data_IF_422358905366
#
_entry.id   IF_422358905366
#
_cell.length_a   1.000
_cell.length_b   1.000
_cell.length_c   1.000
_cell.angle_alpha   90.00
_cell.angle_beta   90.00
_cell.angle_gamma   90.00
#
_symmetry.space_group_name_H-M   'P 1'
#
loop_
_entity.id
_entity.type
_entity.pdbx_description
1 polymer ?
#
# COMPACT_ATOMS: atom_id res chain seq x y z
N UNK A 1 11.30 20.73 -2.24
CA UNK A 1 11.23 21.40 -3.59
C UNK A 1 11.63 22.57 -3.52
N UNK A 2 12.45 22.61 -4.78
CA UNK A 2 13.86 23.72 -4.81
C UNK A 2 12.73 25.31 -5.73
N UNK A 3 12.98 26.43 -4.83
CA UNK A 3 12.20 26.85 -6.03
C UNK A 3 13.22 28.05 -5.62
N UNK A 4 14.18 28.46 -7.08
CA UNK A 4 14.85 29.20 -7.64
C UNK A 4 14.31 30.67 -8.03
N UNK A 5 14.53 31.83 -7.37
CA UNK A 5 13.79 32.92 -7.87
C UNK A 5 14.93 33.46 -8.82
N UNK A 6 14.93 33.99 -10.04
CA UNK A 6 16.00 34.85 -10.73
C UNK A 6 15.39 35.78 -10.90
N UNK A 7 15.72 36.84 -10.58
CA UNK A 7 15.12 38.59 -11.41
C UNK A 7 16.60 38.86 -12.29
N UNK A 8 16.13 39.32 -13.42
CA UNK A 8 16.94 39.87 -14.28
C UNK A 8 17.11 41.27 -14.06
N UNK A 9 18.17 41.61 -14.26
CA UNK A 9 18.12 43.23 -14.51
C UNK A 9 19.81 43.10 -15.07
N UNK A 10 19.42 44.29 -16.64
CA UNK A 10 20.70 44.36 -17.15
C UNK A 10 21.60 43.73 -17.14
N UNK A 11 21.82 42.41 -18.46
CA UNK A 11 22.90 41.74 -19.20
C UNK A 11 23.22 40.89 -18.21
N UNK A 12 23.20 40.63 -16.42
CA UNK A 12 23.61 39.85 -15.93
C UNK A 12 23.17 39.00 -15.20
N UNK A 13 22.94 37.52 -15.64
CA UNK A 13 21.97 36.74 -15.01
C UNK A 13 22.68 36.25 -12.94
N UNK A 14 22.32 37.20 -11.91
CA UNK A 14 22.85 37.15 -10.66
C UNK A 14 22.07 36.47 -10.14
N UNK A 15 22.39 35.17 -9.37
CA UNK A 15 22.00 34.23 -8.23
C UNK A 15 22.02 35.23 -7.44
N UNK A 16 20.33 35.71 -6.96
CA UNK A 16 20.37 36.97 -5.53
C UNK A 16 20.58 35.70 -4.52
N UNK A 17 20.31 34.38 -4.85
CA UNK A 17 20.33 33.74 -3.51
C UNK A 17 19.94 31.74 -3.45
N UNK A 18 20.67 31.26 -3.11
CA UNK A 18 20.29 29.46 -3.03
C UNK A 18 19.30 29.88 -1.76
N UNK A 19 17.94 29.65 -1.60
CA UNK A 19 17.28 29.07 -0.18
C UNK A 19 17.50 27.83 -0.34
N UNK A 20 18.52 27.48 0.39
CA UNK A 20 18.62 25.81 0.79
C UNK A 20 18.06 25.50 2.23
N UNK A 21 16.89 25.38 2.33
CA UNK A 21 16.55 24.59 4.02
C UNK A 21 17.79 23.23 4.07
N UNK A 22 18.99 23.34 4.76
CA UNK A 22 18.98 22.06 5.59
C UNK A 22 18.81 20.75 6.16
N UNK A 23 17.51 19.69 5.59
CA UNK A 23 16.94 18.75 6.40
C UNK A 23 17.82 18.32 6.92
N UNK A 24 17.34 19.06 8.51
CA UNK A 24 18.29 18.34 9.56
C UNK A 24 17.88 16.44 9.72
N UNK A 25 18.88 16.17 10.27
CA UNK A 25 19.12 14.69 10.00
C UNK A 25 18.05 13.83 11.09
N UNK A 26 17.63 15.09 11.92
CA UNK A 26 16.40 14.84 13.09
C UNK A 26 15.36 14.02 12.23
N UNK A 27 15.01 14.84 10.91
CA UNK A 27 13.58 14.41 9.92
C UNK A 27 13.40 12.90 9.86
N UNK A 28 14.52 12.48 9.67
CA UNK A 28 14.52 10.92 9.32
C UNK A 28 14.93 10.06 10.59
N UNK A 29 15.50 10.64 11.46
CA UNK A 29 14.92 9.94 12.82
C UNK A 29 13.72 9.59 13.17
N UNK A 30 13.07 11.17 12.99
CA UNK A 30 11.77 11.31 13.35
C UNK A 30 10.70 10.53 12.68
N UNK A 31 11.02 9.79 11.39
CA UNK A 31 9.83 9.23 10.31
C UNK A 31 10.53 7.89 10.13
N UNK A 32 11.68 7.46 11.03
CA UNK A 32 12.37 5.95 10.81
C UNK A 32 11.64 4.77 11.17
N UNK A 33 11.39 3.88 10.39
CA UNK A 33 10.60 2.28 10.13
C UNK A 33 11.60 1.96 11.42
N UNK A 34 10.64 2.06 12.78
CA UNK A 34 11.46 1.40 13.45
C UNK A 34 10.08 0.39 14.33
N UNK A 35 10.16 -0.40 14.92
CA UNK A 35 9.21 -0.91 15.81
C UNK A 35 8.74 -0.97 17.12
N UNK A 36 9.91 0.13 17.72
CA UNK A 36 9.98 0.44 19.09
C UNK A 36 8.79 2.09 19.16
N UNK A 37 7.63 1.21 20.53
CA UNK A 37 7.18 2.18 20.93
C UNK A 37 5.79 2.64 19.98
N UNK A 38 5.52 1.33 19.47
CA UNK A 38 4.42 1.52 18.17
C UNK A 38 3.49 0.83 19.17
N UNK A 39 2.37 1.39 19.14
CA UNK A 39 0.84 0.66 19.56
C UNK A 39 0.47 -0.53 18.76
N UNK A 40 -0.22 -1.35 19.51
CA UNK A 40 -1.22 -2.61 19.31
C UNK A 40 -1.31 -3.15 17.54
N UNK A 41 -2.16 -1.50 17.39
CA UNK A 41 -2.34 -1.76 15.75
C UNK A 41 -1.29 -1.51 14.47
N UNK A 42 -0.18 -0.98 14.74
CA UNK A 42 0.70 -1.06 14.26
C UNK A 42 1.29 -2.49 13.46
N UNK A 43 1.27 -3.39 14.67
CA UNK A 43 2.00 -5.03 15.01
C UNK A 43 0.24 -5.50 13.66
N UNK A 44 -0.35 -5.22 14.63
CA UNK A 44 -2.09 -5.93 13.72
C UNK A 44 -1.54 -5.52 12.10
N UNK A 45 -1.60 -4.37 11.68
CA UNK A 45 -1.67 -3.78 10.21
C UNK A 45 -0.50 -4.24 9.46
N UNK A 46 0.87 -4.50 10.56
CA UNK A 46 1.77 -4.84 9.45
C UNK A 46 1.92 -6.61 9.65
N UNK A 47 0.94 -7.38 10.69
CA UNK A 47 1.21 -8.91 10.04
C UNK A 47 0.11 -9.00 8.94
N UNK A 48 -0.64 -8.15 9.02
CA UNK A 48 -2.20 -8.06 8.33
C UNK A 48 -1.66 -7.90 6.96
N UNK A 49 -0.53 -6.73 6.32
CA UNK A 49 -0.17 -6.48 5.27
C UNK A 49 0.76 -7.38 4.51
N UNK A 50 1.13 -8.70 5.27
CA UNK A 50 1.61 -9.67 4.96
C UNK A 50 1.05 -10.76 5.04
N UNK A 51 -0.18 -11.00 5.34
CA UNK A 51 -0.96 -11.85 5.52
C UNK A 51 -1.91 -12.07 4.52
N UNK A 52 -2.42 -11.10 4.10
CA UNK A 52 -3.18 -11.01 2.82
C UNK A 52 -2.53 -10.63 1.19
N UNK A 53 -1.54 -10.42 1.21
CA UNK A 53 -0.66 -10.79 0.03
C UNK A 53 -0.47 -12.46 -0.34
N UNK A 54 -0.17 -13.02 1.20
CA UNK A 54 0.58 -14.41 0.84
C UNK A 54 -1.05 -15.42 0.58
N UNK A 55 -2.00 -14.97 1.43
CA UNK A 55 -3.83 -15.36 1.30
C UNK A 55 -3.71 -15.18 -0.70
N UNK A 56 -4.06 -14.06 -0.64
CA UNK A 56 -4.43 -13.87 -2.10
C UNK A 56 -3.28 -15.11 -2.94
N UNK A 57 -2.48 -14.72 -2.98
CA UNK A 57 -1.62 -15.71 -3.62
C UNK A 57 -1.54 -17.08 -3.42
N UNK A 58 -1.59 -17.54 -2.17
CA UNK A 58 -2.66 -19.16 -1.95
C UNK A 58 -3.81 -19.43 -2.98
N UNK A 59 -4.92 -18.31 -2.88
CA UNK A 59 -5.86 -18.76 -3.50
C UNK A 59 -5.72 -18.65 -4.41
N UNK A 60 -4.70 -17.64 -5.17
CA UNK A 60 -4.84 -17.20 -6.77
C UNK A 60 -4.17 -18.99 -7.46
N UNK A 61 -3.11 -19.40 -6.93
CA UNK A 61 -2.60 -20.71 -6.54
C UNK A 61 -3.84 -22.06 -7.24
N UNK A 62 -4.61 -22.08 -6.00
CA UNK A 62 -5.60 -23.06 -5.67
C UNK A 62 -6.57 -23.03 -6.73
N UNK A 63 -6.69 -21.74 -7.47
CA UNK A 63 -7.67 -21.28 -8.26
C UNK A 63 -7.33 -21.63 -9.45
N UNK A 64 -5.93 -21.55 -9.95
CA UNK A 64 -5.56 -21.85 -11.46
C UNK A 64 -5.44 -23.57 -11.35
N UNK A 65 -5.09 -24.48 -10.21
CA UNK A 65 -5.26 -25.91 -9.86
C UNK A 65 -6.63 -26.05 -9.73
N UNK A 66 -8.02 -25.21 -9.33
CA UNK A 66 -8.92 -26.14 -9.38
C UNK A 66 -9.48 -26.26 -11.26
N UNK A 67 -10.18 -27.20 -11.52
CA UNK A 67 -10.93 -27.67 -12.27
C UNK A 67 -11.92 -27.09 -12.38
N UNK A 68 -11.97 -25.76 -13.09
CA UNK A 68 -13.22 -25.09 -13.23
C UNK A 68 -13.41 -24.53 -14.58
N UNK A 69 -14.87 -24.95 -15.45
CA UNK A 69 -15.21 -24.67 -16.70
C UNK A 69 -15.57 -23.32 -17.28
N UNK A 70 -15.98 -22.64 -16.19
CA UNK A 70 -17.00 -21.32 -16.23
C UNK A 70 -15.99 -20.47 -15.55
N UNK A 71 -15.98 -19.05 -16.46
CA UNK A 71 -16.08 -17.71 -15.70
C UNK A 71 -14.04 -17.79 -15.02
N UNK A 72 -13.61 -19.11 -14.75
CA UNK A 72 -11.95 -18.88 -14.24
C UNK A 72 -11.31 -17.66 -14.60
N UNK A 73 -11.51 -16.90 -15.57
CA UNK A 73 -10.23 -15.53 -15.80
C UNK A 73 -10.87 -14.65 -14.96
N UNK A 74 -12.66 -14.83 -14.61
CA UNK A 74 -13.05 -13.67 -13.69
C UNK A 74 -12.82 -13.87 -12.10
N UNK A 75 -12.52 -15.00 -12.01
CA UNK A 75 -11.87 -15.07 -10.39
C UNK A 75 -10.78 -15.53 -10.28
N UNK A 76 -10.17 -15.14 -11.21
CA UNK A 76 -8.15 -15.28 -11.02
C UNK A 76 -8.20 -13.63 -10.92
N UNK A 77 -8.99 -12.97 -11.90
CA UNK A 77 -8.80 -11.32 -11.58
C UNK A 77 -9.68 -10.60 -10.44
N UNK A 78 -10.69 -11.13 -9.74
CA UNK A 78 -11.46 -10.45 -8.04
C UNK A 78 -10.52 -11.01 -7.50
N UNK A 79 -9.45 -12.43 -7.65
CA UNK A 79 -8.75 -12.53 -6.40
C UNK A 79 -7.30 -11.88 -6.28
N UNK A 80 -7.20 -10.91 -7.39
CA UNK A 80 -5.91 -10.30 -7.30
C UNK A 80 -6.07 -8.80 -6.78
N UNK A 81 -7.34 -8.51 -6.37
CA UNK A 81 -8.16 -7.30 -5.91
C UNK A 81 -8.54 -7.41 -4.23
N UNK A 82 -7.88 -6.53 -3.42
CA UNK A 82 -8.77 -6.32 -2.20
C UNK A 82 -9.17 -4.80 -2.69
N UNK A 83 -10.64 -5.01 -1.49
CA UNK A 83 -11.40 -3.76 -1.81
C UNK A 83 -11.61 -3.21 0.03
N UNK A 84 -11.80 -2.38 0.02
CA UNK A 84 -12.10 -1.12 0.98
C UNK A 84 -10.66 -1.49 1.81
N UNK A 85 -10.47 -0.10 1.49
CA UNK A 85 -8.58 0.63 2.04
C UNK A 85 -8.54 0.93 3.63
N UNK A 86 -7.45 0.32 4.19
CA UNK A 86 -7.48 0.88 5.50
C UNK A 86 -6.17 1.35 4.99
N UNK A 87 -5.53 2.20 6.01
CA UNK A 87 -4.31 2.99 5.92
C UNK A 87 -3.60 3.36 6.95
N UNK A 88 -2.56 2.92 7.24
CA UNK A 88 -2.02 3.21 8.38
C UNK A 88 -0.62 4.46 8.09
N UNK A 89 -0.59 5.46 8.55
CA UNK A 89 0.66 6.59 8.96
C UNK A 89 1.26 5.25 10.33
N UNK A 90 2.98 5.13 9.53
CA UNK A 90 3.31 4.21 10.17
C UNK A 90 3.99 4.88 11.83
N UNK A 91 4.52 6.27 11.08
CA UNK A 91 5.00 7.20 12.34
C UNK A 91 4.66 7.20 13.49
N UNK A 92 2.75 7.90 13.49
CA UNK A 92 1.99 7.93 14.61
C UNK A 92 0.89 7.61 14.79
N UNK A 93 0.52 6.75 13.94
CA UNK A 93 -0.45 5.58 14.03
C UNK A 93 -1.61 6.37 13.67
N UNK A 94 -1.53 7.43 12.72
CA UNK A 94 -2.84 7.77 12.21
C UNK A 94 -3.46 6.97 10.93
N UNK A 95 -4.71 6.84 11.14
CA UNK A 95 -5.60 5.96 9.77
C UNK A 95 -6.26 6.44 9.24
N UNK A 96 -6.45 6.34 8.16
CA UNK A 96 -7.53 6.62 7.41
C UNK A 96 -8.62 5.22 6.50
N UNK A 97 -10.02 5.49 6.33
CA UNK A 97 -10.25 4.12 5.60
C UNK A 97 -11.17 4.66 4.69
N UNK A 98 -11.05 4.04 3.60
CA UNK A 98 -11.57 4.16 2.18
C UNK A 98 -12.41 3.39 1.62
N UNK A 99 -13.76 3.33 1.73
CA UNK A 99 -14.45 2.44 0.87
C UNK A 99 -14.84 1.81 0.02
N UNK A 100 -14.45 3.05 -1.21
CA UNK A 100 -14.67 3.00 -2.67
C UNK A 100 -12.68 2.70 -3.04
N UNK A 101 -12.42 1.77 -2.48
CA UNK A 101 -10.70 1.90 -3.11
C UNK A 101 -10.04 0.24 -3.33
N UNK A 102 -9.11 0.06 -4.06
CA UNK A 102 -8.61 -1.31 -4.44
C UNK A 102 -7.44 -1.31 -4.26
N UNK A 103 -6.52 -2.63 -3.83
CA UNK A 103 -5.54 -2.59 -4.09
C UNK A 103 -4.94 -3.97 -4.55
N UNK A 104 -3.73 -3.85 -5.51
CA UNK A 104 -3.34 -5.08 -6.08
C UNK A 104 -2.81 -6.24 -4.72
N UNK A 105 -3.10 -7.23 -4.54
CA UNK A 105 -3.29 -8.42 -3.95
C UNK A 105 -3.37 -7.82 -2.49
N UNK A 106 -4.41 -7.17 -2.32
CA UNK A 106 -4.78 -6.43 -1.03
C UNK A 106 -3.61 -5.99 0.08
N UNK A 107 -2.49 -5.47 -0.28
CA UNK A 107 -1.69 -4.56 0.63
C UNK A 107 -0.96 -3.89 -0.32
N UNK A 108 -0.28 -3.00 0.47
CA UNK A 108 0.73 -1.87 0.19
C UNK A 108 1.37 -1.18 0.85
N UNK A 109 2.36 -0.18 0.21
CA UNK A 109 3.10 0.95 0.71
C UNK A 109 2.95 1.74 0.19
N UNK A 110 2.62 3.41 0.50
CA UNK A 110 3.13 4.78 -0.22
C UNK A 110 4.02 5.42 0.94
N UNK A 111 5.01 5.98 0.00
CA UNK A 111 5.81 7.01 0.34
C UNK A 111 6.00 8.65 -0.55
N UNK A 112 5.48 9.68 -0.31
CA UNK A 112 6.07 10.35 -1.29
C UNK A 112 7.01 10.95 -1.36
N UNK A 113 8.12 10.89 -0.18
CA UNK A 113 9.58 11.07 -0.42
C UNK A 113 10.44 10.30 0.71
N UNK A 114 11.91 10.17 0.01
CA UNK A 114 12.39 9.22 1.20
C UNK A 114 12.48 9.61 2.56
N UNK A 115 12.38 10.69 3.13
CA UNK A 115 11.81 11.48 4.29
C UNK A 115 10.83 11.69 5.19
N UNK A 116 9.88 11.18 4.06
CA UNK A 116 7.75 11.05 4.44
C UNK A 116 8.04 9.67 5.14
N UNK A 117 7.02 9.86 6.03
CA UNK A 117 5.91 8.87 6.64
C UNK A 117 6.18 7.74 5.90
N UNK A 118 6.26 6.17 6.41
CA UNK A 118 5.88 5.14 5.30
C UNK A 118 4.33 4.97 5.82
N UNK A 119 3.33 4.76 4.88
CA UNK A 119 2.15 4.77 4.95
C UNK A 119 1.99 2.82 4.65
N UNK A 120 1.47 2.44 5.76
CA UNK A 120 0.95 0.97 5.40
C UNK A 120 -0.68 0.82 4.57
N UNK A 121 -0.69 0.13 3.46
CA UNK A 121 -2.35 0.21 3.43
C UNK A 121 -2.57 -1.66 3.04
N UNK A 122 -3.75 -1.79 3.48
CA UNK A 122 -4.36 -2.93 3.42
C UNK A 122 -5.75 -2.72 3.10
N UNK A 123 -6.20 -3.67 2.13
CA UNK A 123 -7.96 -3.87 1.96
C UNK A 123 -8.63 -5.42 2.16
N UNK A 124 -9.63 -5.76 2.31
CA UNK A 124 -9.90 -6.75 2.10
C UNK A 124 -10.44 -8.02 1.03
N UNK A 125 -9.43 -8.88 1.33
CA UNK A 125 -9.18 -9.57 -0.10
C UNK A 125 -10.91 -10.73 -0.37
N UNK A 126 -11.53 -9.88 -0.76
CA UNK A 126 -12.77 -10.55 -0.74
C UNK A 126 -12.71 -11.80 -1.88
N UNK A 127 -12.60 -11.39 -3.06
CA UNK A 127 -11.99 -12.48 -4.45
C UNK A 127 -11.37 -13.74 -4.14
N UNK A 128 -10.50 -13.48 -3.01
CA UNK A 128 -9.81 -14.62 -2.64
C UNK A 128 -10.41 -15.62 -1.51
N UNK A 129 -11.23 -14.72 -0.03
CA UNK A 129 -12.00 -15.07 0.79
C UNK A 129 -13.11 -15.70 -0.23
N UNK A 130 -13.82 -15.50 -1.00
CA UNK A 130 -14.94 -16.06 -1.67
C UNK A 130 -14.70 -17.21 -2.68
N UNK A 131 -13.58 -16.99 -3.01
CA UNK A 131 -13.08 -18.06 -3.66
C UNK A 131 -12.63 -19.32 -3.31
N UNK A 132 -11.89 -19.15 -2.02
CA UNK A 132 -11.79 -20.49 -1.76
C UNK A 132 -13.01 -21.47 -0.46
N UNK A 133 -14.08 -20.03 -0.21
CA UNK A 133 -14.80 -21.18 0.39
C UNK A 133 -16.20 -21.57 -0.56
N UNK A 134 -16.00 -20.86 -1.61
CA UNK A 134 -16.86 -21.77 -2.91
C UNK A 134 -16.69 -22.36 -3.89
N UNK A 135 -14.95 -22.87 -3.56
CA UNK A 135 -14.44 -23.99 -4.42
C UNK A 135 -14.86 -25.42 -4.37
N UNK A 136 -15.38 -25.52 -3.60
CA UNK A 136 -16.48 -27.04 -3.59
C UNK A 136 -17.28 -26.99 -4.55
N UNK A 137 -18.38 -26.35 -4.60
CA UNK A 137 -19.25 -25.91 -5.52
C UNK A 137 -18.99 -25.69 -6.61
N UNK A 138 -18.02 -25.10 -7.16
CA UNK A 138 -17.27 -24.29 -8.31
C UNK A 138 -16.89 -25.54 -9.26
N UNK A 139 -16.38 -26.57 -8.44
CA UNK A 139 -16.18 -28.02 -8.80
C UNK A 139 -17.41 -29.07 -8.88
N UNK A 140 -18.16 -28.54 -8.50
CA UNK A 140 -19.27 -29.61 -8.49
C UNK A 140 -20.23 -28.79 -9.71
N UNK A 141 -20.38 -27.78 -10.22
CA UNK A 141 -21.07 -27.12 -11.01
C UNK A 141 -20.51 -27.40 -12.39
N UNK A 142 -19.92 -28.64 -12.40
CA UNK A 142 -19.11 -29.02 -13.57
C UNK A 142 -19.87 -29.86 -14.73
#
# INVERSE_FOLDING_TARGET
MNKIVLSKQADQIRIIGIHVEPIDHSVQAMHGFTFAGKSLLHYVVFILAIAIPLFCIYAFILCIRTPMQKRKWAWLIFICFGFMQFSLNWTDGSYAFQMLSFLVLGAGYFQQTVYSPIILQIALPLGAILFVYRRKSLMAEQ
#
